data_IF_353401423217
#
_entry.id   IF_353401423217
#
_cell.length_a   1.000
_cell.length_b   1.000
_cell.length_c   1.000
_cell.angle_alpha   90.00
_cell.angle_beta   90.00
_cell.angle_gamma   90.00
#
_symmetry.space_group_name_H-M   'P 1'
#
loop_
_entity.id
_entity.type
_entity.pdbx_description
1 polymer ?
#
# COMPACT_ATOMS: atom_id res chain seq x y z
N UNK A 1 -8.64 23.59 -39.95
CA UNK A 1 -7.41 22.97 -39.65
C UNK A 1 -7.92 21.88 -38.42
N UNK A 2 -7.13 21.10 -38.53
CA UNK A 2 -7.56 20.17 -36.80
C UNK A 2 -7.42 21.30 -35.88
N UNK A 3 -8.21 20.49 -34.88
CA UNK A 3 -7.64 20.80 -33.71
C UNK A 3 -6.46 20.36 -33.15
N UNK A 4 -5.97 21.60 -32.37
CA UNK A 4 -4.58 21.03 -31.47
C UNK A 4 -5.08 19.66 -30.37
N UNK A 5 -3.99 18.88 -29.85
CA UNK A 5 -4.02 18.08 -29.10
C UNK A 5 -4.65 18.48 -27.29
N UNK A 6 -4.21 19.85 -27.30
CA UNK A 6 -4.62 20.25 -26.63
C UNK A 6 -5.84 20.93 -25.88
N UNK A 7 -6.00 21.54 -27.33
CA UNK A 7 -7.49 21.57 -27.48
C UNK A 7 -8.88 20.52 -27.36
N UNK A 8 -7.93 18.99 -27.99
CA UNK A 8 -8.61 17.99 -28.22
C UNK A 8 -8.95 17.33 -26.55
N UNK A 9 -7.71 17.19 -25.83
CA UNK A 9 -7.36 17.13 -24.18
C UNK A 9 -8.67 18.14 -23.81
N UNK A 10 -9.13 19.09 -23.73
CA UNK A 10 -9.31 20.19 -23.16
C UNK A 10 -10.57 20.00 -23.45
N UNK A 11 -11.67 19.79 -24.62
CA UNK A 11 -12.89 19.27 -25.05
C UNK A 11 -13.16 17.50 -24.04
N UNK A 12 -11.89 17.04 -23.96
CA UNK A 12 -12.23 15.36 -23.52
C UNK A 12 -12.26 15.60 -22.32
N UNK A 13 -12.09 16.53 -21.02
CA UNK A 13 -11.96 16.96 -19.76
C UNK A 13 -13.45 17.60 -19.17
N UNK A 14 -14.13 18.44 -20.48
CA UNK A 14 -15.18 18.97 -20.28
C UNK A 14 -16.07 18.17 -20.99
N UNK A 15 -15.97 17.29 -21.97
CA UNK A 15 -17.41 15.87 -21.90
C UNK A 15 -17.20 15.08 -21.10
N UNK A 16 -16.58 14.37 -19.95
CA UNK A 16 -16.36 13.59 -18.71
C UNK A 16 -16.81 14.35 -18.02
N UNK A 17 -15.96 15.06 -17.52
CA UNK A 17 -16.99 16.35 -16.17
C UNK A 17 -18.10 16.55 -16.22
N UNK A 18 -18.57 17.04 -17.21
CA UNK A 18 -20.57 17.04 -17.66
C UNK A 18 -20.87 15.94 -17.73
N UNK A 19 -20.57 14.77 -18.00
CA UNK A 19 -21.32 13.44 -17.60
C UNK A 19 -20.81 13.00 -16.43
N UNK A 20 -19.87 13.40 -15.61
CA UNK A 20 -20.46 13.05 -13.64
C UNK A 20 -21.11 14.20 -13.47
N UNK A 21 -20.57 15.69 -13.53
CA UNK A 21 -21.77 16.45 -13.00
C UNK A 21 -23.22 16.09 -13.04
N UNK A 22 -23.73 15.91 -14.54
CA UNK A 22 -25.08 15.34 -14.77
C UNK A 22 -25.72 14.22 -14.27
N UNK A 23 -24.61 13.18 -13.84
CA UNK A 23 -24.86 11.58 -13.24
C UNK A 23 -25.15 12.22 -11.51
N UNK A 24 -24.26 12.79 -10.51
CA UNK A 24 -24.52 13.25 -9.59
C UNK A 24 -25.77 14.21 -9.61
N UNK A 25 -25.88 14.98 -10.11
CA UNK A 25 -27.26 15.99 -9.67
C UNK A 25 -28.20 15.22 -10.45
N UNK A 26 -28.83 13.76 -11.22
CA UNK A 26 -29.38 12.99 -11.79
C UNK A 26 -29.90 12.45 -10.46
N UNK A 27 -29.03 11.66 -9.73
CA UNK A 27 -29.35 11.02 -8.45
C UNK A 27 -28.88 11.74 -7.03
N UNK A 28 -29.09 12.64 -7.13
CA UNK A 28 -29.32 13.48 -6.03
C UNK A 28 -27.53 13.07 -4.86
N UNK A 29 -26.80 12.76 -5.53
CA UNK A 29 -25.45 12.48 -4.99
C UNK A 29 -24.95 14.00 -4.45
N UNK A 30 -24.25 13.84 -3.42
CA UNK A 30 -23.43 15.33 -3.51
C UNK A 30 -22.03 15.33 -4.41
N UNK A 31 -21.75 16.23 -4.80
CA UNK A 31 -20.59 16.66 -5.83
C UNK A 31 -19.43 16.06 -5.35
N UNK A 32 -18.21 15.55 -5.24
CA UNK A 32 -17.61 15.48 -5.23
C UNK A 32 -16.38 16.77 -4.67
N UNK A 33 -15.89 16.37 -3.34
CA UNK A 33 -15.48 17.68 -2.18
C UNK A 33 -14.16 16.80 -2.16
N UNK A 34 -13.01 17.95 -0.97
CA UNK A 34 -12.35 17.39 -0.21
C UNK A 34 -12.73 17.54 1.22
N UNK A 35 -14.19 18.08 1.47
CA UNK A 35 -15.03 17.99 2.62
C UNK A 35 -15.23 16.35 3.33
N UNK A 36 -14.92 16.51 4.48
CA UNK A 36 -14.80 15.13 5.30
C UNK A 36 -16.31 14.57 5.47
N UNK A 37 -17.37 15.20 4.89
CA UNK A 37 -18.52 14.63 4.72
C UNK A 37 -18.46 13.97 3.48
N UNK A 38 -17.85 14.04 2.14
CA UNK A 38 -18.21 13.13 1.20
C UNK A 38 -17.86 12.05 1.36
N UNK A 39 -18.90 11.10 1.07
CA UNK A 39 -18.25 9.57 0.49
C UNK A 39 -17.02 9.13 -0.27
N UNK A 40 -16.15 8.79 0.55
CA UNK A 40 -15.07 8.39 -0.02
C UNK A 40 -15.11 7.82 -1.08
N UNK A 41 -16.20 6.61 -1.76
CA UNK A 41 -16.75 5.77 -2.92
C UNK A 41 -18.05 5.97 -2.31
N UNK A 42 -18.43 6.10 -4.12
CA UNK A 42 -19.85 6.62 -4.45
C UNK A 42 -20.14 5.25 -5.91
N UNK A 43 -21.26 4.54 -5.56
CA UNK A 43 -21.36 3.11 -6.34
C UNK A 43 -21.93 3.89 -7.76
N UNK A 44 -21.07 4.29 -9.11
CA UNK A 44 -21.14 4.89 -9.89
C UNK A 44 -22.03 3.64 -11.16
N UNK A 45 -22.50 3.95 -12.36
CA UNK A 45 -22.86 2.99 -13.39
C UNK A 45 -21.44 2.70 -14.46
N UNK A 46 -20.94 1.66 -14.84
CA UNK A 46 -19.80 1.79 -15.25
C UNK A 46 -19.34 2.86 -16.53
N UNK A 47 -20.28 3.49 -17.31
CA UNK A 47 -19.95 4.92 -17.95
C UNK A 47 -19.53 5.96 -17.47
N UNK A 48 -20.33 6.20 -16.11
CA UNK A 48 -19.65 7.01 -15.55
C UNK A 48 -18.20 6.78 -14.45
N UNK A 49 -18.57 5.46 -14.43
CA UNK A 49 -17.08 5.07 -13.72
C UNK A 49 -15.57 5.38 -14.63
N UNK A 50 -16.39 5.05 -16.09
CA UNK A 50 -15.26 5.14 -17.24
C UNK A 50 -14.74 6.79 -17.39
N UNK A 51 -15.86 8.12 -17.19
CA UNK A 51 -15.46 9.04 -17.11
C UNK A 51 -14.73 9.69 -16.41
N UNK A 52 -15.52 8.92 -14.82
CA UNK A 52 -14.71 9.48 -13.81
C UNK A 52 -12.57 9.00 -13.87
N UNK A 53 -12.82 8.17 -14.62
CA UNK A 53 -11.35 7.64 -14.79
C UNK A 53 -10.49 8.41 -16.11
N UNK A 54 -11.17 8.89 -17.23
CA UNK A 54 -10.69 9.44 -18.33
C UNK A 54 -10.39 10.89 -18.08
N UNK A 55 -11.42 11.72 -17.15
CA UNK A 55 -10.70 13.06 -16.68
C UNK A 55 -9.75 13.78 -16.36
N UNK A 56 -9.16 12.66 -15.03
CA UNK A 56 -7.82 12.73 -14.85
C UNK A 56 -7.11 12.38 -15.70
N UNK A 57 -7.12 11.33 -16.54
CA UNK A 57 -5.79 10.70 -17.81
C UNK A 57 -5.78 11.92 -18.66
N UNK A 58 -6.86 12.82 -18.76
CA UNK A 58 -6.57 13.94 -20.06
C UNK A 58 -6.23 14.91 -19.66
N UNK A 59 -6.22 15.20 -18.04
CA UNK A 59 -5.34 16.18 -17.46
C UNK A 59 -4.16 15.95 -16.66
N UNK A 60 -3.65 14.50 -17.09
CA UNK A 60 -2.38 14.48 -16.51
C UNK A 60 -1.51 14.80 -17.99
N UNK A 61 -2.59 14.45 -19.10
CA UNK A 61 -1.65 14.13 -20.53
C UNK A 61 -1.19 16.06 -20.86
N UNK A 62 -2.47 16.95 -20.76
CA UNK A 62 -2.90 18.50 -20.74
C UNK A 62 -1.94 18.92 -19.81
N UNK A 63 -1.54 18.90 -18.37
CA UNK A 63 -0.21 19.31 -18.04
C UNK A 63 0.84 19.10 -18.79
N UNK A 64 1.33 17.99 -18.75
CA UNK A 64 2.24 17.94 -19.23
C UNK A 64 2.52 18.08 -21.23
N UNK A 65 2.03 18.49 -22.02
CA UNK A 65 2.43 18.89 -23.01
C UNK A 65 2.74 20.40 -22.91
N UNK A 66 2.54 20.93 -22.47
CA UNK A 66 3.00 22.94 -22.41
C UNK A 66 3.98 23.02 -21.57
N UNK A 67 4.47 21.65 -20.89
CA UNK A 67 5.86 22.22 -19.90
C UNK A 67 6.57 21.47 -21.02
N UNK A 68 6.53 20.41 -21.53
CA UNK A 68 7.48 19.76 -22.86
C UNK A 68 8.45 18.58 -22.32
N UNK A 69 8.76 17.60 -22.64
CA UNK A 69 9.74 16.91 -22.33
C UNK A 69 11.13 17.21 -21.72
N UNK A 70 10.98 18.46 -21.45
CA UNK A 70 12.53 18.80 -20.69
C UNK A 70 12.08 19.10 -19.64
N UNK A 71 11.15 19.72 -19.36
CA UNK A 71 11.03 19.88 -17.61
C UNK A 71 10.64 18.33 -16.72
N UNK A 72 10.38 17.14 -17.95
CA UNK A 72 10.06 15.97 -17.30
C UNK A 72 11.87 15.08 -17.11
N UNK A 73 12.33 15.89 -18.59
CA UNK A 73 14.17 15.39 -18.20
C UNK A 73 14.80 15.88 -17.36
N UNK A 74 14.65 17.21 -16.38
CA UNK A 74 15.64 17.73 -15.92
C UNK A 74 14.51 17.83 -15.07
N UNK A 75 14.49 16.65 -14.05
CA UNK A 75 14.14 16.96 -12.66
C UNK A 75 14.97 17.06 -11.65
N UNK A 76 14.99 18.47 -11.20
CA UNK A 76 15.39 19.41 -10.50
C UNK A 76 15.50 19.12 -9.11
N UNK A 77 16.42 17.69 -8.78
CA UNK A 77 16.10 17.20 -6.80
C UNK A 77 16.17 18.77 -6.33
N UNK A 78 14.85 18.51 -5.56
CA UNK A 78 14.76 18.90 -4.47
C UNK A 78 15.61 19.31 -2.92
N UNK A 79 16.24 18.12 -3.23
CA UNK A 79 18.09 17.58 -2.53
C UNK A 79 18.37 16.92 -2.84
N UNK A 80 20.06 16.81 -2.72
CA UNK A 80 20.72 15.84 -3.49
C UNK A 80 21.78 14.89 -2.18
N UNK A 81 21.24 14.92 -1.20
CA UNK A 81 21.67 13.66 -0.37
C UNK A 81 20.79 12.41 -0.62
N UNK A 82 21.63 11.32 -0.64
CA UNK A 82 21.30 10.19 -1.17
C UNK A 82 20.62 10.01 -2.54
N UNK A 83 20.67 10.83 -3.16
CA UNK A 83 20.30 10.55 -4.67
C UNK A 83 20.12 8.70 -5.09
N UNK A 84 19.18 8.23 -5.27
CA UNK A 84 19.35 6.93 -5.50
C UNK A 84 19.74 5.92 -4.52
N UNK A 85 19.73 6.46 -2.61
CA UNK A 85 19.78 5.34 -2.04
C UNK A 85 18.55 4.60 -1.69
N UNK A 86 18.96 3.42 -1.16
CA UNK A 86 17.83 1.92 -0.89
C UNK A 86 17.97 1.82 0.78
N UNK A 87 18.89 2.77 1.29
CA UNK A 87 19.12 2.81 2.66
C UNK A 87 18.41 2.64 3.24
N UNK A 88 17.57 2.05 4.71
CA UNK A 88 15.74 2.54 4.82
C UNK A 88 16.17 3.79 6.74
N UNK A 89 17.72 4.16 6.29
CA UNK A 89 17.71 5.21 7.04
C UNK A 89 18.37 6.54 6.10
N UNK A 90 18.53 6.30 5.03
CA UNK A 90 18.67 7.49 3.92
C UNK A 90 17.86 8.32 3.30
N UNK A 91 17.08 8.55 4.35
CA UNK A 91 15.26 9.16 3.38
C UNK A 91 14.96 10.35 3.70
N UNK A 92 14.06 11.06 3.16
CA UNK A 92 13.60 12.48 3.35
C UNK A 92 12.89 12.54 5.25
N UNK A 93 12.22 11.10 5.57
CA UNK A 93 12.30 11.50 7.06
C UNK A 93 13.57 11.42 8.17
N UNK A 94 14.46 11.00 7.37
CA UNK A 94 15.83 11.59 8.60
C UNK A 94 16.06 13.05 8.11
N UNK A 95 16.14 13.23 7.16
CA UNK A 95 16.65 14.93 6.73
C UNK A 95 15.02 15.40 7.73
N UNK A 96 13.74 15.80 7.64
CA UNK A 96 12.93 16.52 7.90
C UNK A 96 12.78 16.18 10.08
N UNK A 97 13.37 15.23 10.60
CA UNK A 97 13.18 14.71 11.41
C UNK A 97 14.68 15.07 12.41
N UNK A 98 15.91 15.35 11.79
CA UNK A 98 16.85 14.95 12.58
C UNK A 98 17.59 13.90 12.84
N UNK A 99 17.23 12.56 12.57
CA UNK A 99 16.97 11.40 13.07
C UNK A 99 18.69 10.17 11.84
N UNK A 100 18.70 9.61 12.47
CA UNK A 100 19.09 8.67 11.94
C UNK A 100 18.48 6.86 12.10
N UNK A 101 17.88 7.06 12.81
CA UNK A 101 16.73 6.01 12.37
C UNK A 101 15.79 5.20 11.29
N UNK A 102 15.46 4.40 10.75
CA UNK A 102 14.44 4.31 9.75
C UNK A 102 13.03 4.40 10.22
N UNK A 103 12.35 4.84 8.87
CA UNK A 103 10.77 5.47 9.32
C UNK A 103 10.37 4.26 10.19
N UNK A 104 10.28 2.88 10.09
CA UNK A 104 9.72 2.08 10.97
C UNK A 104 10.26 2.04 12.65
N UNK A 105 11.46 2.40 12.86
CA UNK A 105 11.81 2.20 14.19
C UNK A 105 11.31 3.80 14.82
N UNK A 106 11.31 4.84 14.46
CA UNK A 106 11.20 6.20 14.69
C UNK A 106 10.13 6.42 15.49
N UNK A 107 8.53 5.42 14.97
CA UNK A 107 7.60 5.96 15.95
C UNK A 107 7.52 5.13 17.18
N UNK A 108 8.64 4.19 17.37
CA UNK A 108 8.24 3.35 18.90
C UNK A 108 8.95 3.99 20.14
N UNK A 109 9.46 5.28 19.76
CA UNK A 109 9.96 6.31 21.20
C UNK A 109 8.98 7.75 21.39
N UNK A 110 7.96 7.53 20.28
CA UNK A 110 6.68 8.38 20.62
C UNK A 110 5.13 7.96 20.91
N UNK A 111 4.35 7.27 21.84
CA UNK A 111 3.65 6.92 21.93
C UNK A 111 2.06 7.35 20.80
N UNK A 112 2.24 9.01 20.93
CA UNK A 112 0.94 9.31 20.10
C UNK A 112 1.66 9.64 18.85
N UNK A 113 2.52 9.36 18.32
CA UNK A 113 2.95 8.86 16.67
C UNK A 113 2.71 7.78 16.36
N UNK A 114 3.69 6.50 17.21
CA UNK A 114 2.79 4.74 17.16
C UNK A 114 1.53 4.79 16.79
N UNK A 115 0.50 5.66 17.34
CA UNK A 115 -0.96 5.51 17.90
C UNK A 115 -1.59 5.92 16.20
N UNK A 116 -0.90 6.77 15.88
CA UNK A 116 -1.28 7.62 14.61
C UNK A 116 -1.06 6.47 13.27
N UNK A 117 0.01 6.25 13.41
CA UNK A 117 0.97 5.29 12.33
C UNK A 117 -0.05 4.10 12.25
N UNK A 118 -0.41 3.59 13.31
CA UNK A 118 -1.20 2.65 13.44
C UNK A 118 -2.64 2.67 13.50
N UNK A 119 -3.44 3.80 13.66
CA UNK A 119 -4.53 4.11 12.89
C UNK A 119 -4.78 4.36 11.43
N UNK A 120 -3.44 5.22 10.98
CA UNK A 120 -3.46 4.80 9.51
C UNK A 120 -3.20 3.58 9.02
N UNK A 121 -2.77 2.88 9.06
CA UNK A 121 -2.48 1.50 8.58
C UNK A 121 -3.85 0.99 8.87
N UNK A 122 -4.60 1.05 9.69
CA UNK A 122 -5.89 0.64 9.71
C UNK A 122 -6.43 0.74 8.64
N UNK A 123 -6.76 2.07 8.43
CA UNK A 123 -7.26 2.39 7.23
C UNK A 123 -7.04 1.97 5.83
N UNK A 124 -5.61 2.43 5.56
CA UNK A 124 -5.14 1.63 4.46
C UNK A 124 -5.44 -0.18 4.04
N UNK A 125 -5.61 -0.44 5.87
CA UNK A 125 -5.86 -2.41 5.39
C UNK A 125 -7.59 -1.89 5.08
N UNK A 126 -8.47 -1.16 5.26
CA UNK A 126 -9.54 -1.23 4.69
C UNK A 126 -10.21 -0.87 3.50
N UNK A 127 -8.95 -0.63 2.39
CA UNK A 127 -9.28 -0.23 1.40
C UNK A 127 -9.44 -1.05 0.41
N UNK A 128 -10.39 -1.33 -1.07
CA UNK A 128 -10.49 -2.53 -1.44
C UNK A 128 -9.68 -3.51 -2.17
N UNK A 129 -8.32 -2.63 -2.12
CA UNK A 129 -7.34 -3.46 -2.97
C UNK A 129 -6.35 -4.32 -1.91
N UNK A 130 -7.32 -4.24 -0.90
CA UNK A 130 -6.45 -4.74 0.71
C UNK A 130 -7.18 -5.54 1.65
N UNK A 131 -8.11 -6.19 0.89
CA UNK A 131 -8.89 -7.06 1.38
C UNK A 131 -8.79 -8.44 1.35
N UNK A 132 -8.80 -9.02 2.78
CA UNK A 132 -8.34 -9.98 3.09
C UNK A 132 -8.85 -11.57 1.91
N UNK A 133 -9.74 -10.95 2.23
CA UNK A 133 -10.57 -12.23 0.36
C UNK A 133 -9.72 -12.36 -0.57
N UNK A 134 -9.29 -11.29 -1.10
CA UNK A 134 -8.29 -11.35 -2.00
C UNK A 134 -6.90 -12.45 -2.00
N UNK A 135 -6.17 -12.68 -0.92
CA UNK A 135 -5.12 -13.63 -0.65
C UNK A 135 -5.94 -15.11 -0.07
N UNK A 136 -7.46 -15.22 0.37
CA UNK A 136 -7.87 -15.97 1.32
C UNK A 136 -8.64 -16.97 -0.07
N UNK A 137 -9.23 -16.02 -1.61
CA UNK A 137 -9.67 -16.73 -2.21
C UNK A 137 -8.66 -17.38 -3.68
N UNK A 138 -7.72 -16.12 -3.76
CA UNK A 138 -6.89 -16.38 -4.83
C UNK A 138 -5.78 -17.52 -4.69
N UNK A 139 -5.45 -18.29 -3.65
CA UNK A 139 -4.43 -18.82 -3.62
C UNK A 139 -5.03 -20.29 -2.90
N UNK A 140 -4.56 -21.23 -3.70
CA UNK A 140 -5.35 -22.66 -3.36
C UNK A 140 -4.49 -22.87 -1.33
N UNK A 141 -5.24 -22.73 -0.20
CA UNK A 141 -4.83 -22.83 0.41
C UNK A 141 -4.35 -24.30 1.17
N UNK A 142 -5.60 -24.73 1.24
CA UNK A 142 -6.15 -26.30 1.55
C UNK A 142 -4.79 -27.45 1.09
N UNK A 143 -4.14 -26.94 0.48
CA UNK A 143 -3.23 -28.38 0.38
C UNK A 143 -2.13 -27.94 1.24
N UNK A 144 -1.85 -27.12 2.05
CA UNK A 144 -0.81 -27.06 3.04
C UNK A 144 -1.60 -27.42 4.48
N UNK A 145 -0.79 -27.43 5.55
CA UNK A 145 -1.15 -27.50 6.87
C UNK A 145 -0.44 -26.87 8.28
N UNK A 146 0.95 -26.15 7.77
CA UNK A 146 1.55 -24.83 8.45
C UNK A 146 1.89 -23.52 7.85
N UNK A 147 1.76 -22.43 8.32
CA UNK A 147 2.02 -21.36 7.47
C UNK A 147 2.65 -20.37 8.75
N UNK A 148 3.84 -19.82 8.07
CA UNK A 148 4.17 -18.72 9.16
C UNK A 148 4.10 -17.63 8.35
N UNK A 149 3.24 -16.59 9.01
CA UNK A 149 2.66 -15.24 8.60
C UNK A 149 4.17 -14.24 9.55
N UNK A 150 4.94 -13.81 8.33
CA UNK A 150 6.46 -13.26 8.08
C UNK A 150 6.22 -11.93 8.52
N UNK A 151 6.08 -11.28 9.43
CA UNK A 151 5.00 -9.57 9.85
C UNK A 151 4.05 -9.77 9.80
N UNK A 152 3.11 -10.46 10.49
CA UNK A 152 2.16 -10.88 9.99
C UNK A 152 1.08 -9.69 10.88
N UNK A 153 1.72 -8.91 11.87
CA UNK A 153 1.23 -7.51 11.99
C UNK A 153 -0.17 -8.19 13.19
N UNK A 154 -1.50 -7.83 13.29
CA UNK A 154 -2.37 -8.09 14.05
C UNK A 154 -2.78 -9.62 13.50
N UNK A 155 -2.58 -10.37 13.20
CA UNK A 155 -2.78 -11.47 12.63
C UNK A 155 -4.08 -11.69 11.78
N UNK A 156 -4.20 -10.42 10.49
CA UNK A 156 -5.54 -10.88 10.35
C UNK A 156 -6.05 -11.82 9.61
N UNK A 157 -4.59 -11.59 8.46
CA UNK A 157 -4.66 -13.29 7.79
C UNK A 157 -4.97 -14.55 8.08
N UNK A 158 -3.88 -14.52 9.08
CA UNK A 158 -3.89 -16.09 9.90
C UNK A 158 -5.29 -16.75 10.63
N UNK A 159 -5.75 -15.41 11.17
CA UNK A 159 -7.54 -15.61 11.45
C UNK A 159 -8.05 -16.06 10.47
N UNK A 160 -8.42 -15.55 9.50
CA UNK A 160 -9.09 -15.68 8.22
C UNK A 160 -8.52 -17.13 7.31
N UNK A 161 -7.78 -17.32 7.62
CA UNK A 161 -7.20 -18.77 6.98
C UNK A 161 -7.41 -19.93 7.82
N UNK A 162 -7.51 -19.44 9.36
CA UNK A 162 -8.09 -20.25 10.27
C UNK A 162 -9.52 -20.99 10.55
N UNK A 163 -10.12 -19.64 10.28
CA UNK A 163 -11.89 -19.34 9.66
C UNK A 163 -12.07 -20.66 8.59
N UNK A 164 -11.31 -20.38 8.17
CA UNK A 164 -11.69 -21.28 6.47
C UNK A 164 -11.45 -22.72 6.31
N UNK A 165 -10.14 -22.89 6.82
CA UNK A 165 -9.41 -24.02 6.49
C UNK A 165 -9.16 -24.46 8.39
N UNK A 166 -10.06 -25.08 8.74
CA UNK A 166 -9.89 -25.99 10.38
C UNK A 166 -8.60 -26.51 10.38
N UNK A 167 -7.79 -27.36 9.41
CA UNK A 167 -6.92 -28.35 9.38
C UNK A 167 -5.64 -27.22 9.58
N UNK A 168 -5.81 -26.03 9.07
CA UNK A 168 -4.41 -25.11 9.04
C UNK A 168 -3.87 -24.91 10.49
N UNK A 169 -2.27 -24.76 10.64
CA UNK A 169 -1.72 -24.24 11.86
C UNK A 169 -1.46 -22.91 11.44
N UNK A 170 -1.79 -21.92 11.90
CA UNK A 170 -0.97 -20.65 11.26
C UNK A 170 0.30 -20.12 12.51
N UNK A 171 1.06 -19.25 12.31
CA UNK A 171 1.76 -18.75 13.55
C UNK A 171 2.19 -17.77 12.74
N UNK A 172 1.76 -16.67 13.73
CA UNK A 172 1.98 -15.32 13.79
C UNK A 172 3.02 -15.07 14.36
N UNK A 173 4.25 -14.00 13.01
CA UNK A 173 5.72 -13.39 13.45
C UNK A 173 5.66 -12.41 13.35
N UNK A 174 6.44 -11.30 14.26
CA UNK A 174 6.28 -10.05 14.26
C UNK A 174 7.52 -9.60 15.75
N UNK A 175 7.56 -7.96 15.39
CA UNK A 175 8.05 -7.31 16.64
C UNK A 175 7.04 -7.56 17.87
N UNK A 176 7.43 -7.80 19.42
CA UNK A 176 6.45 -8.01 20.10
C UNK A 176 5.24 -6.31 19.95
N UNK A 177 5.83 -5.69 20.67
CA UNK A 177 4.83 -4.62 20.18
C UNK A 177 3.56 -4.31 19.39
N UNK A 178 3.98 -4.96 18.52
CA UNK A 178 3.38 -4.96 17.37
C UNK A 178 2.04 -6.18 17.15
N UNK A 179 2.70 -7.40 17.23
CA UNK A 179 1.79 -8.76 17.53
C UNK A 179 1.24 -9.01 18.69
N UNK A 180 1.39 -8.23 19.98
CA UNK A 180 0.49 -8.31 21.28
C UNK A 180 -0.62 -8.81 21.31
N UNK A 181 -1.35 -8.36 20.18
CA UNK A 181 -2.75 -8.88 19.87
C UNK A 181 -3.36 -9.72 19.24
N UNK A 182 -2.64 -10.48 18.44
CA UNK A 182 -2.66 -11.53 17.59
C UNK A 182 -2.17 -13.04 18.07
N UNK A 183 -2.82 -14.01 17.66
CA UNK A 183 -3.28 -15.27 17.91
C UNK A 183 -1.88 -16.22 17.65
N UNK A 184 -1.49 -17.03 18.45
CA UNK A 184 -0.53 -18.23 18.59
C UNK A 184 1.11 -17.43 17.38
N UNK A 185 1.13 -16.19 18.54
CA UNK A 185 2.28 -15.45 18.10
C UNK A 185 3.98 -15.61 18.64
N UNK A 186 5.31 -15.51 17.83
CA UNK A 186 6.05 -15.78 17.84
C UNK A 186 7.09 -14.66 17.74
N UNK A 187 7.63 -14.07 18.77
CA UNK A 187 8.56 -12.85 18.61
C UNK A 187 9.66 -13.20 17.38
N UNK A 188 10.08 -12.30 16.43
CA UNK A 188 10.54 -12.16 15.27
C UNK A 188 11.23 -11.44 14.47
N UNK A 189 12.69 -10.97 14.65
CA UNK A 189 13.08 -10.11 14.01
C UNK A 189 13.75 -11.08 12.57
N UNK A 190 12.76 -10.56 11.40
CA UNK A 190 13.10 -11.16 10.22
C UNK A 190 14.39 -11.18 9.77
N UNK A 191 15.04 -10.04 10.01
CA UNK A 191 16.95 -9.96 9.84
C UNK A 191 17.68 -11.04 10.62
N UNK A 192 17.03 -11.61 11.24
CA UNK A 192 17.49 -13.08 12.08
C UNK A 192 17.25 -14.26 11.54
N UNK A 193 17.81 -15.19 12.15
CA UNK A 193 17.60 -16.73 11.52
C UNK A 193 15.65 -16.88 11.76
N UNK A 194 15.45 -17.44 10.60
CA UNK A 194 14.11 -17.84 10.79
C UNK A 194 13.92 -19.19 12.22
N UNK A 195 13.02 -19.22 12.94
CA UNK A 195 12.82 -20.19 14.54
C UNK A 195 12.07 -21.07 13.84
N UNK A 196 11.01 -20.93 13.23
CA UNK A 196 10.05 -22.16 12.87
C UNK A 196 10.74 -22.66 11.06
N UNK A 197 10.90 -24.11 11.53
CA UNK A 197 11.73 -24.60 10.86
C UNK A 197 10.64 -25.83 9.98
N UNK A 198 11.22 -26.09 8.73
CA UNK A 198 10.06 -26.82 7.79
C UNK A 198 8.50 -26.27 7.67
N UNK A 199 8.03 -25.12 7.97
CA UNK A 199 6.75 -25.11 7.39
C UNK A 199 6.55 -25.39 6.01
N UNK A 200 4.90 -25.12 5.59
CA UNK A 200 4.77 -25.86 4.40
C UNK A 200 4.44 -24.11 3.76
N UNK A 201 4.47 -23.27 4.34
CA UNK A 201 4.45 -21.92 3.52
C UNK A 201 4.87 -21.01 4.39
N UNK A 202 6.13 -19.96 3.92
CA UNK A 202 6.35 -18.59 5.13
C UNK A 202 5.85 -17.74 3.96
N UNK A 203 4.78 -16.91 4.57
CA UNK A 203 3.72 -15.95 3.82
C UNK A 203 4.38 -14.32 4.16
N UNK A 204 4.36 -13.76 3.24
CA UNK A 204 5.18 -12.48 3.48
C UNK A 204 4.15 -11.43 2.64
N UNK A 205 3.25 -10.38 3.54
CA UNK A 205 2.49 -9.22 3.03
C UNK A 205 2.88 -8.17 3.15
N UNK A 206 2.58 -7.32 2.74
CA UNK A 206 3.30 -5.82 2.73
C UNK A 206 5.01 -5.61 3.57
N UNK A 207 5.50 -6.56 3.61
CA UNK A 207 6.87 -6.23 3.96
C UNK A 207 8.19 -6.04 2.84
N UNK A 208 7.94 -6.74 1.72
CA UNK A 208 9.35 -6.27 1.09
C UNK A 208 9.17 -5.10 0.33
N UNK A 209 8.53 -4.31 0.49
CA UNK A 209 8.24 -3.14 0.03
C UNK A 209 8.46 -1.95 0.85
N UNK A 210 8.82 -2.28 2.14
CA UNK A 210 9.61 -1.44 3.15
C UNK A 210 10.93 -1.30 2.81
N UNK A 211 11.47 -2.10 1.77
CA UNK A 211 12.86 -2.48 1.94
C UNK A 211 13.72 -2.63 0.71
N UNK A 212 14.31 -1.80 0.77
CA UNK A 212 15.63 -1.65 -0.59
C UNK A 212 16.43 -3.89 -0.56
N UNK A 213 16.71 -3.21 -2.01
CA UNK A 213 16.95 -4.69 -2.60
C UNK A 213 17.65 -5.34 -1.66
N UNK A 214 19.64 -4.91 -1.42
CA UNK A 214 19.44 -5.55 -0.26
C UNK A 214 19.15 -6.38 1.22
N UNK A 215 18.00 -5.30 1.42
CA UNK A 215 17.48 -5.81 2.98
C UNK A 215 16.65 -7.33 2.06
N UNK A 216 15.90 -7.23 1.72
CA UNK A 216 14.86 -8.42 0.79
C UNK A 216 15.81 -9.22 1.05
N UNK A 217 17.03 -9.18 0.00
CA UNK A 217 18.43 -10.59 0.12
C UNK A 217 18.30 -11.11 1.10
N UNK A 218 18.85 -10.10 2.09
CA UNK A 218 19.09 -10.80 3.70
C UNK A 218 17.89 -11.38 4.37
N UNK A 219 16.64 -10.82 4.18
CA UNK A 219 15.03 -11.67 4.57
C UNK A 219 15.39 -12.72 4.10
N UNK A 220 15.43 -12.96 2.90
CA UNK A 220 15.43 -14.41 2.19
C UNK A 220 16.68 -15.09 2.36
N UNK A 221 17.64 -14.58 2.44
CA UNK A 221 18.68 -15.74 3.19
C UNK A 221 18.61 -16.10 4.32
N UNK A 222 18.04 -15.55 5.18
CA UNK A 222 17.96 -16.16 6.74
C UNK A 222 16.32 -17.00 6.67
N UNK A 223 15.31 -16.52 5.92
CA UNK A 223 14.34 -17.82 5.65
C UNK A 223 14.69 -19.19 4.70
N UNK A 224 15.73 -18.85 3.57
CA UNK A 224 16.04 -20.10 3.30
C UNK A 224 16.98 -21.12 3.72
N UNK A 225 17.37 -20.77 5.22
CA UNK A 225 17.72 -21.58 6.21
C UNK A 225 16.84 -22.02 6.78
N UNK A 226 15.24 -22.24 6.80
CA UNK A 226 14.30 -22.78 7.24
C UNK A 226 13.54 -23.40 6.08
N UNK A 227 13.32 -23.43 5.23
CA UNK A 227 13.23 -24.15 3.89
C UNK A 227 13.33 -25.71 4.13
#
# INVERSE_FOLDING_TARGET
MAPSRVVELSNHIEQNTRKLDDSFSASKLPSPSFDASTPPDLPLPPDITEAKEAAPEAMDELQALPLGPMDKIFHKPIHTEWTGSEKSNQTAWNLAHHTKEGFLASPGGDEAKAKRFADSMSFVQASPGMQTSLVINNYDWSKYKTVVDVGGSHGVIALELVKRFPTIMVTVQGLPEVIATAPAVVDCDFFTEQLVKGADIYFFRMIFHNWGDDYCIQILRKLILAL
#
